data_IF_522185425247
#
_entry.id   IF_522185425247
#
_cell.length_a   1.000
_cell.length_b   1.000
_cell.length_c   1.000
_cell.angle_alpha   90.00
_cell.angle_beta   90.00
_cell.angle_gamma   90.00
#
_symmetry.space_group_name_H-M   'P 1'
#
loop_
_entity.id
_entity.type
_entity.pdbx_description
1 polymer ?
#
# COMPACT_ATOMS: atom_id res chain seq x y z
N UNK A 1 -24.56 -14.07 -12.55
CA UNK A 1 -23.65 -13.03 -12.77
C UNK A 1 -23.46 -11.40 -11.94
N UNK A 2 -23.97 -11.56 -10.95
CA UNK A 2 -23.99 -11.08 -9.42
C UNK A 2 -22.65 -11.31 -9.17
N UNK A 3 -22.58 -13.03 -8.42
CA UNK A 3 -21.36 -13.52 -7.48
C UNK A 3 -20.30 -13.64 -8.47
N UNK A 4 -20.26 -13.43 -9.90
CA UNK A 4 -18.72 -13.89 -10.76
C UNK A 4 -18.28 -12.57 -10.46
N UNK A 5 -19.04 -11.38 -10.50
CA UNK A 5 -18.13 -10.16 -10.78
C UNK A 5 -17.93 -9.82 -9.06
N UNK A 6 -18.40 -10.51 -8.20
CA UNK A 6 -18.06 -10.18 -6.76
C UNK A 6 -16.52 -11.07 -6.23
N UNK A 7 -16.40 -12.36 -6.52
CA UNK A 7 -15.31 -13.15 -6.59
C UNK A 7 -14.06 -12.83 -7.83
N UNK A 8 -14.38 -12.01 -8.95
CA UNK A 8 -13.41 -11.27 -9.39
C UNK A 8 -12.62 -10.01 -8.47
N UNK A 9 -13.73 -9.57 -8.08
CA UNK A 9 -13.16 -8.06 -7.42
C UNK A 9 -12.66 -8.83 -5.79
N UNK A 10 -12.68 -9.97 -5.07
CA UNK A 10 -11.97 -10.13 -4.17
C UNK A 10 -10.79 -10.61 -4.59
N UNK A 11 -10.88 -11.58 -5.74
CA UNK A 11 -9.71 -11.62 -6.31
C UNK A 11 -8.03 -11.46 -6.56
N UNK A 12 -8.95 -10.08 -7.06
CA UNK A 12 -7.99 -8.69 -7.25
C UNK A 12 -7.24 -8.32 -6.17
N UNK A 13 -8.46 -8.04 -5.27
CA UNK A 13 -8.04 -7.76 -3.73
C UNK A 13 -7.01 -8.27 -2.90
N UNK A 14 -7.40 -10.18 -3.29
CA UNK A 14 -6.16 -10.51 -2.32
C UNK A 14 -5.05 -10.96 -2.76
N UNK A 15 -5.04 -10.34 -4.63
CA UNK A 15 -3.80 -10.58 -5.01
C UNK A 15 -2.67 -9.12 -4.87
N UNK A 16 -3.32 -7.82 -5.33
CA UNK A 16 -3.12 -6.49 -4.15
C UNK A 16 -2.70 -6.54 -2.67
N UNK A 17 -3.17 -7.17 -1.95
CA UNK A 17 -3.26 -7.47 -0.55
C UNK A 17 -1.60 -8.54 -0.43
N UNK A 18 -1.88 -9.22 -1.38
CA UNK A 18 -0.30 -10.37 -1.28
C UNK A 18 0.80 -9.55 -1.74
N UNK A 19 0.48 -8.80 -2.26
CA UNK A 19 1.90 -7.59 -3.01
C UNK A 19 2.31 -6.86 -1.65
N UNK A 20 0.56 -6.22 -1.20
CA UNK A 20 1.11 -5.28 0.14
C UNK A 20 1.77 -5.73 0.63
N UNK A 21 1.87 -7.72 1.43
CA UNK A 21 1.93 -7.64 2.19
C UNK A 21 3.57 -8.13 2.36
N UNK A 22 3.95 -8.40 1.18
CA UNK A 22 5.57 -8.51 0.52
C UNK A 22 5.85 -7.40 0.61
N UNK A 23 5.68 -6.52 0.32
CA UNK A 23 6.30 -5.30 0.23
C UNK A 23 6.36 -4.85 1.57
N UNK A 24 5.57 -5.18 2.78
CA UNK A 24 5.59 -4.69 4.54
C UNK A 24 6.46 -5.47 4.90
N UNK A 25 6.81 -6.82 4.78
CA UNK A 25 7.57 -7.78 5.14
C UNK A 25 8.50 -7.44 5.95
N UNK A 26 9.38 -6.47 5.15
CA UNK A 26 10.59 -6.01 5.88
C UNK A 26 10.24 -5.24 7.83
N UNK A 27 9.18 -4.59 7.85
CA UNK A 27 7.90 -4.20 8.76
C UNK A 27 8.17 -4.60 9.92
N UNK A 28 7.24 -6.06 9.22
CA UNK A 28 6.88 -7.20 10.19
C UNK A 28 8.02 -7.66 10.79
N UNK A 29 8.94 -8.39 10.05
CA UNK A 29 9.80 -8.69 10.54
C UNK A 29 11.08 -7.90 11.75
N UNK A 30 10.91 -6.29 11.94
CA UNK A 30 11.30 -5.59 12.46
C UNK A 30 10.88 -5.81 13.38
N UNK A 31 9.78 -5.69 13.78
CA UNK A 31 8.54 -5.94 15.15
C UNK A 31 8.64 -7.42 15.64
N UNK A 32 9.47 -8.28 14.72
CA UNK A 32 9.51 -9.71 15.36
C UNK A 32 10.05 -9.79 16.45
N UNK A 33 9.71 -10.18 17.76
CA UNK A 33 10.50 -11.30 18.69
C UNK A 33 10.10 -12.37 19.18
N UNK A 34 11.40 -13.39 19.25
CA UNK A 34 11.11 -14.47 19.26
C UNK A 34 10.42 -15.77 19.59
N UNK A 35 9.03 -14.86 20.37
CA UNK A 35 7.98 -15.91 20.85
C UNK A 35 6.76 -15.09 20.02
N UNK A 36 6.78 -14.21 19.55
CA UNK A 36 5.65 -13.24 18.42
C UNK A 36 4.55 -13.98 17.48
N UNK A 37 3.39 -14.72 18.10
CA UNK A 37 2.52 -15.33 16.93
C UNK A 37 1.43 -14.24 16.17
N UNK A 38 1.89 -12.48 16.71
CA UNK A 38 1.43 -11.89 16.19
C UNK A 38 1.64 -11.28 14.67
N UNK A 39 3.34 -11.81 14.69
CA UNK A 39 3.62 -11.39 12.93
C UNK A 39 2.25 -11.92 11.76
N UNK A 40 3.12 -13.77 11.58
CA UNK A 40 1.90 -14.14 10.78
C UNK A 40 0.69 -13.91 10.66
N UNK A 41 0.03 -13.77 12.10
CA UNK A 41 -1.36 -12.85 11.98
C UNK A 41 -1.69 -11.77 10.96
N UNK A 42 -0.65 -10.76 11.67
CA UNK A 42 -0.40 -9.09 10.86
C UNK A 42 -0.34 -9.43 9.36
N UNK A 43 0.82 -9.90 9.16
CA UNK A 43 0.76 -10.34 7.54
C UNK A 43 -0.46 -11.13 7.30
N UNK A 44 -1.38 -11.54 7.19
CA UNK A 44 -2.37 -12.96 6.90
C UNK A 44 -3.40 -11.87 6.76
N UNK A 45 -3.46 -10.52 8.01
CA UNK A 45 -4.40 -9.62 7.81
C UNK A 45 -4.38 -8.57 6.93
N UNK A 46 -3.26 -8.46 6.00
CA UNK A 46 -3.30 -7.10 5.06
C UNK A 46 -3.96 -7.80 3.80
N UNK A 47 -3.52 -8.75 3.46
CA UNK A 47 -4.61 -9.07 2.31
C UNK A 47 -6.14 -9.27 2.04
N UNK A 48 -6.38 -9.94 3.51
CA UNK A 48 -7.79 -9.95 4.07
C UNK A 48 -8.72 -8.69 3.80
N UNK A 49 -7.91 -7.43 4.35
CA UNK A 49 -8.58 -6.00 4.18
C UNK A 49 -8.27 -5.77 3.35
N UNK A 50 -7.55 -5.96 1.81
CA UNK A 50 -6.96 -5.75 0.94
C UNK A 50 -8.69 -6.47 0.00
N UNK A 51 -8.54 -7.41 0.32
CA UNK A 51 -10.14 -8.59 -0.26
C UNK A 51 -11.26 -7.44 0.23
N UNK A 52 -11.54 -7.70 1.55
CA UNK A 52 -12.84 -6.57 2.07
C UNK A 52 -12.60 -5.10 1.07
N UNK A 53 -11.85 -4.51 0.85
CA UNK A 53 -11.87 -3.37 0.26
C UNK A 53 -12.25 -3.39 -1.06
N UNK A 54 -12.00 -4.28 -1.86
CA UNK A 54 -12.22 -4.66 -3.12
C UNK A 54 -13.78 -5.09 -3.54
N UNK A 55 -14.18 -5.53 -2.49
CA UNK A 55 -15.07 -6.39 -2.59
C UNK A 55 -16.14 -5.19 -2.53
N UNK A 56 -16.21 -3.83 -1.71
CA UNK A 56 -17.24 -2.94 -1.38
C UNK A 56 -17.11 -1.80 -2.58
N UNK A 57 -16.24 -2.57 -3.45
CA UNK A 57 -15.95 -1.68 -4.65
C UNK A 57 -17.64 -1.67 -5.69
N UNK A 58 -18.16 -1.11 -5.89
CA UNK A 58 -19.16 -1.18 -7.22
C UNK A 58 -18.89 -0.84 -8.86
N UNK A 59 -17.14 -1.08 -9.04
CA UNK A 59 -17.32 -1.40 -10.31
C UNK A 59 -15.51 -2.21 -10.20
N UNK A 60 -15.22 -2.92 -11.15
CA UNK A 60 -14.26 -3.64 -11.49
C UNK A 60 -12.70 -2.60 -11.10
N UNK A 61 -13.28 -1.74 -11.81
CA UNK A 61 -11.95 -0.53 -11.94
C UNK A 61 -11.46 0.25 -10.85
N UNK A 62 -13.08 0.62 -9.84
CA UNK A 62 -12.62 1.14 -8.92
C UNK A 62 -12.23 -0.22 -8.07
N UNK A 63 -12.04 -1.52 -7.82
CA UNK A 63 -11.37 -2.44 -7.13
C UNK A 63 -10.09 -2.59 -7.65
N UNK A 64 -9.70 -2.08 -8.71
CA UNK A 64 -7.80 -2.38 -9.35
C UNK A 64 -7.53 -0.58 -8.52
N UNK A 65 -8.25 0.42 -8.36
CA UNK A 65 -7.95 1.78 -7.68
C UNK A 65 -7.42 1.34 -6.66
N UNK A 66 -8.36 0.74 -5.88
CA UNK A 66 -8.69 0.83 -4.21
C UNK A 66 -7.12 -0.61 -4.07
N UNK A 67 -6.76 -1.58 -4.70
CA UNK A 67 -5.73 -2.62 -4.92
C UNK A 67 -4.36 -1.53 -5.16
N UNK A 68 -4.39 -0.72 -6.49
CA UNK A 68 -3.20 -0.43 -7.09
C UNK A 68 -2.76 1.11 -5.25
N UNK A 69 -4.16 1.72 -4.77
CA UNK A 69 -3.71 2.33 -3.59
C UNK A 69 -3.17 1.70 -2.98
N UNK A 70 -3.26 0.64 -2.32
CA UNK A 70 -3.27 0.00 -0.77
C UNK A 70 -1.46 -0.72 -1.06
N UNK A 71 -1.64 -1.12 -2.50
CA UNK A 71 0.01 -1.93 -2.70
C UNK A 71 0.95 -0.51 -2.71
N UNK A 72 0.62 0.48 -3.42
CA UNK A 72 1.37 1.83 -3.40
C UNK A 72 1.39 2.55 -1.91
N UNK A 73 0.66 2.53 -1.15
CA UNK A 73 0.78 2.79 0.41
C UNK A 73 2.11 2.07 0.75
N UNK A 74 1.78 0.23 0.58
CA UNK A 74 3.02 -0.52 1.12
C UNK A 74 4.11 -0.33 0.25
N UNK A 75 4.28 0.04 -0.69
CA UNK A 75 5.69 -0.10 -1.37
C UNK A 75 5.58 1.71 -1.03
N UNK A 76 5.53 2.37 -0.67
CA UNK A 76 6.18 3.81 -0.37
C UNK A 76 6.13 3.94 1.00
N UNK A 77 5.65 3.15 1.89
CA UNK A 77 6.42 2.42 3.36
C UNK A 77 7.61 1.59 3.45
N UNK A 78 8.17 1.19 1.92
CA UNK A 78 9.27 0.23 2.10
C UNK A 78 10.64 1.34 2.71
N UNK A 79 10.72 2.50 2.63
CA UNK A 79 12.06 3.52 3.17
C UNK A 79 12.10 2.74 4.52
N UNK A 80 10.61 3.41 5.39
CA UNK A 80 10.40 3.04 6.51
C UNK A 80 10.91 1.36 7.07
N UNK A 81 10.42 0.34 6.43
CA UNK A 81 10.17 -0.50 6.92
C UNK A 81 11.87 -0.65 6.96
N UNK A 82 12.64 -0.50 5.96
CA UNK A 82 13.91 -0.71 5.48
C UNK A 82 15.05 -0.20 6.37
N UNK A 83 14.44 0.66 7.19
CA UNK A 83 15.45 1.85 7.98
C UNK A 83 15.18 1.05 9.57
N UNK A 84 13.92 0.44 10.00
CA UNK A 84 13.23 -0.16 11.00
C UNK A 84 14.42 -1.85 10.82
N UNK A 85 14.21 -2.12 10.12
CA UNK A 85 15.39 -3.61 9.87
C UNK A 85 16.79 -3.41 10.33
N UNK A 86 17.01 -2.32 9.41
CA UNK A 86 18.04 -1.89 9.63
C UNK A 86 19.07 -1.63 10.77
N UNK A 87 18.32 -0.55 11.67
CA UNK A 87 18.59 -0.42 12.89
C UNK A 87 18.34 -1.38 13.85
N UNK A 88 17.72 -2.29 13.77
CA UNK A 88 16.77 -4.04 14.22
C UNK A 88 18.31 -4.88 14.26
N UNK A 89 18.47 -5.18 12.97
CA UNK A 89 20.29 -5.88 12.35
C UNK A 89 21.10 -5.14 12.88
N UNK A 90 21.25 -3.75 12.97
CA UNK A 90 22.15 -3.19 13.69
C UNK A 90 22.82 -3.68 14.93
N UNK A 91 21.90 -3.42 15.43
CA UNK A 91 21.73 -3.57 17.00
C UNK A 91 22.14 -4.63 17.31
N UNK A 92 21.90 -6.09 16.60
CA UNK A 92 21.89 -7.28 16.38
C UNK A 92 23.59 -7.57 16.34
N UNK A 93 24.04 -7.22 14.99
CA UNK A 93 25.39 -7.24 14.61
C UNK A 93 26.67 -6.45 15.78
N UNK A 94 26.04 -5.42 16.31
CA UNK A 94 27.13 -4.52 17.60
C UNK A 94 27.15 -5.40 18.72
N UNK A 95 25.61 -6.34 19.10
CA UNK A 95 25.58 -6.93 20.10
C UNK A 95 26.28 -8.02 19.89
N UNK A 96 26.70 -8.82 19.04
CA UNK A 96 27.00 -9.99 18.73
C UNK A 96 28.70 -10.01 18.43
N UNK A 97 29.05 -9.25 18.56
CA UNK A 97 30.49 -8.54 17.76
C UNK A 97 31.59 -8.89 19.32
N UNK A 98 32.65 -9.67 18.72
CA UNK A 98 33.91 -9.56 19.89
C UNK A 98 34.49 -8.91 20.96
N UNK A 99 34.75 -8.74 21.57
CA UNK A 99 34.99 -7.48 22.66
C UNK A 99 36.55 -6.78 22.00
N UNK A 100 36.26 -5.42 21.32
CA UNK A 100 37.18 -4.63 20.94
C UNK A 100 37.36 -4.41 19.68
N UNK A 101 36.37 -5.17 18.90
CA UNK A 101 35.70 -5.28 17.44
C UNK A 101 33.99 -4.43 17.10
N UNK A 102 33.49 -4.59 18.38
CA UNK A 102 32.23 -3.30 18.20
C UNK A 102 32.32 -1.95 17.86
N UNK A 103 33.51 -1.38 17.51
CA UNK A 103 33.35 0.12 16.64
C UNK A 103 33.26 -0.40 14.99
N UNK A 104 34.11 -1.29 14.80
CA UNK A 104 34.16 -1.86 12.91
C UNK A 104 32.65 -2.72 12.97
N UNK A 105 32.13 -3.00 13.51
CA UNK A 105 30.87 -3.79 13.49
C UNK A 105 29.79 -3.06 13.43
N UNK A 106 29.81 -1.60 14.20
CA UNK A 106 29.06 -0.46 13.92
C UNK A 106 29.31 0.29 12.73
N UNK A 107 30.15 0.87 12.50
CA UNK A 107 30.65 1.10 11.45
C UNK A 107 30.35 0.31 9.85
N UNK A 108 30.54 -0.89 10.14
CA UNK A 108 29.93 -1.62 8.96
C UNK A 108 28.51 -1.99 8.87
N UNK A 109 27.47 -1.74 10.05
CA UNK A 109 26.39 -2.01 10.03
C UNK A 109 24.94 -0.40 9.87
N UNK A 110 26.08 0.39 10.07
CA UNK A 110 25.78 1.79 9.53
C UNK A 110 26.01 1.85 7.82
N UNK A 111 26.81 1.62 7.52
CA UNK A 111 27.06 1.49 6.22
C UNK A 111 26.28 0.57 5.07
N UNK A 112 26.34 -0.71 5.86
CA UNK A 112 25.09 -1.50 5.27
C UNK A 112 23.74 -0.63 5.79
N UNK A 113 23.27 -0.45 6.39
CA UNK A 113 21.97 0.11 7.18
C UNK A 113 21.75 1.21 6.16
N UNK A 114 22.41 2.15 5.51
CA UNK A 114 22.51 3.35 4.91
C UNK A 114 22.47 2.91 3.27
N UNK A 115 22.96 1.98 2.86
CA UNK A 115 23.08 1.44 1.65
C UNK A 115 21.65 0.51 1.06
N UNK A 116 21.07 -0.30 2.34
CA UNK A 116 19.66 -0.86 2.18
C UNK A 116 18.79 0.40 1.90
N UNK A 117 18.63 1.15 2.87
CA UNK A 117 17.58 2.34 3.49
C UNK A 117 17.71 3.36 1.79
N UNK A 118 18.39 3.49 1.43
CA UNK A 118 18.71 4.14 0.35
C UNK A 118 18.41 3.35 -0.93
N UNK A 119 18.49 2.21 -1.14
CA UNK A 119 17.48 1.65 -2.13
C UNK A 119 16.33 1.55 -2.33
N UNK A 120 15.65 1.06 -0.77
CA UNK A 120 14.44 0.92 -0.87
C UNK A 120 13.59 2.49 -0.70
N UNK A 121 14.69 3.52 -0.61
CA UNK A 121 13.62 4.84 -0.62
C UNK A 121 14.20 5.23 -1.82
N UNK A 122 14.81 5.09 -3.08
CA UNK A 122 14.48 5.11 -4.42
C UNK A 122 13.76 4.38 -4.66
N UNK A 123 13.67 3.01 -4.57
CA UNK A 123 12.62 2.26 -5.36
C UNK A 123 11.33 2.56 -4.12
N UNK A 124 11.15 2.67 -3.45
CA UNK A 124 10.07 3.08 -2.63
C UNK A 124 9.48 4.07 -2.78
N UNK A 125 9.44 5.17 -2.57
CA UNK A 125 9.04 6.63 -3.59
C UNK A 125 8.90 6.51 -5.12
N UNK A 126 9.74 6.08 -6.08
CA UNK A 126 9.52 6.09 -7.17
C UNK A 126 7.99 5.35 -7.62
N UNK A 127 8.35 3.70 -7.06
CA UNK A 127 7.62 2.89 -7.69
C UNK A 127 6.41 3.14 -6.86
N UNK A 128 5.91 3.32 -5.58
CA UNK A 128 5.15 3.63 -4.24
C UNK A 128 4.23 4.94 -5.20
N UNK A 129 4.75 6.19 -5.56
CA UNK A 129 4.38 7.17 -6.18
C UNK A 129 3.73 6.69 -7.57
N UNK A 130 4.36 6.45 -8.60
CA UNK A 130 3.90 5.69 -9.84
C UNK A 130 2.74 4.54 -8.98
N UNK A 131 2.48 3.90 -8.75
CA UNK A 131 1.47 3.06 -7.86
C UNK A 131 -0.13 3.68 -7.40
N UNK A 132 0.44 4.82 -6.83
CA UNK A 132 -0.12 5.55 -5.78
C UNK A 132 -1.15 6.60 -6.77
N UNK A 133 0.04 7.09 -8.21
CA UNK A 133 -0.79 7.97 -9.17
C UNK A 133 -1.95 7.16 -9.79
N UNK A 134 -2.03 6.07 -10.34
CA UNK A 134 -2.32 5.06 -10.91
C UNK A 134 -3.46 4.86 -10.51
N UNK A 135 -3.76 4.14 -8.87
CA UNK A 135 -4.98 3.79 -7.32
C UNK A 135 -5.35 4.97 -7.65
N UNK A 136 -4.71 6.60 -7.74
CA UNK A 136 -6.00 7.71 -7.75
C UNK A 136 -6.76 7.46 -9.13
N UNK A 137 -5.75 7.42 -9.79
CA UNK A 137 -6.26 7.54 -11.17
C UNK A 137 -8.00 6.60 -11.84
N UNK A 138 -7.08 5.58 -11.48
CA UNK A 138 -8.53 4.27 -11.54
C UNK A 138 -9.77 4.84 -10.43
N UNK A 139 -9.11 5.20 -8.94
CA UNK A 139 -10.70 5.30 -7.72
C UNK A 139 -11.18 6.52 -8.63
N UNK A 140 -10.83 7.59 -9.11
CA UNK A 140 -11.51 8.95 -9.49
C UNK A 140 -12.24 9.24 -10.62
N UNK A 141 -11.12 8.43 -11.42
CA UNK A 141 -11.48 8.96 -13.18
C UNK A 141 -13.47 8.06 -13.70
N UNK A 142 -14.12 7.76 -12.60
CA UNK A 142 -15.45 6.96 -12.91
C UNK A 142 -16.58 8.04 -12.79
N UNK A 143 -15.93 9.35 -11.64
CA UNK A 143 -17.29 10.28 -11.62
C UNK A 143 -17.08 11.56 -12.45
N UNK A 144 -18.05 11.01 -13.74
CA UNK A 144 -18.61 12.19 -14.77
C UNK A 144 -19.22 12.69 -13.73
N UNK A 145 -19.64 14.11 -13.47
CA UNK A 145 -20.53 15.06 -12.80
C UNK A 145 -20.99 15.61 -14.26
N UNK A 146 -22.33 14.86 -14.22
CA UNK A 146 -23.22 15.28 -15.21
C UNK A 146 -23.79 16.30 -14.54
N UNK A 147 -23.13 17.64 -14.89
CA UNK A 147 -24.06 18.84 -14.08
C UNK A 147 -25.15 18.62 -15.31
N UNK A 148 -26.60 18.47 -14.61
CA UNK A 148 -27.78 18.87 -15.44
C UNK A 148 -28.57 20.03 -14.95
N UNK A 149 -27.85 20.85 -16.20
CA UNK A 149 -28.53 22.45 -15.99
C UNK A 149 -30.01 21.87 -16.42
N UNK A 150 -30.87 21.58 -15.39
CA UNK A 150 -32.71 22.54 -14.99
C UNK A 150 -32.94 23.38 -16.07
N UNK A 151 -33.00 23.39 -17.29
CA UNK A 151 -33.61 24.35 -18.13
C UNK A 151 -34.73 25.07 -17.74
N UNK A 152 -34.97 26.22 -16.90
CA UNK A 152 -36.59 26.54 -16.50
C UNK A 152 -36.93 26.65 -18.11
N UNK A 153 -38.35 25.60 -18.48
CA UNK A 153 -38.78 25.77 -19.27
C UNK A 153 -39.63 26.64 -18.96
N UNK A 154 -39.75 27.83 -19.21
CA UNK A 154 -40.71 29.14 -18.72
C UNK A 154 -41.92 28.88 -20.15
N UNK A 155 -43.35 27.93 -19.61
CA UNK A 155 -44.06 28.21 -20.01
C UNK A 155 -44.78 29.71 -19.78
N UNK A 156 -44.77 30.34 -20.82
CA UNK A 156 -45.23 32.05 -21.40
C UNK A 156 -46.82 31.59 -21.82
N UNK A 157 -47.76 31.84 -21.01
CA UNK A 157 -48.71 31.66 -21.77
C UNK A 157 -48.94 32.38 -22.87
N UNK A 158 -49.77 31.85 -23.69
CA UNK A 158 -50.12 33.09 -25.02
C UNK A 158 -51.28 33.32 -24.34
N UNK A 159 -51.17 34.99 -23.86
CA UNK A 159 -52.43 35.57 -24.12
C UNK A 159 -52.49 36.41 -25.71
N UNK A 160 -54.15 35.19 -26.00
CA UNK A 160 -54.67 36.22 -27.45
C UNK A 160 -55.54 37.26 -26.58
N UNK A 161 -55.15 38.35 -27.23
CA UNK A 161 -56.16 39.34 -27.05
C UNK A 161 -55.99 40.61 -28.69
#
# INVERSE_FOLDING_TARGET
>A
MAILKASFRILIGLLFGLGAAIALSPAFAAFTTDQDSIAPTLTMLVPLLCAVLCFFAPTLRRAFGRGFLALGAAVFALPISAFLISGRAASDVIGSAEEGSEAFAAMGAGLAGVAVTGVATFLGIIVGTILLLIGLILSLGGRREVIVIEGTNQNAPRRSA
#
